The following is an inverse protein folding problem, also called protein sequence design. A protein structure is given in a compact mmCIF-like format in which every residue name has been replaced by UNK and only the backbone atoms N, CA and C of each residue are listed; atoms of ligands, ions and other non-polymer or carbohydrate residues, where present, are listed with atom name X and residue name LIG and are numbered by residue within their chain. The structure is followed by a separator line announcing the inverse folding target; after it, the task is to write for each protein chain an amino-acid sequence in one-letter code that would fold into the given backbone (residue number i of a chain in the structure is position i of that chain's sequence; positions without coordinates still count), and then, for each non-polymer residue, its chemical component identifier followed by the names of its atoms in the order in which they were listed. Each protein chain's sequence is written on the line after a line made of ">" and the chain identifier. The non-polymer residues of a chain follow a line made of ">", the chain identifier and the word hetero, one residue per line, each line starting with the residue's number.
data_IF_704619516051
#
_entry.id   IF_704619516051
#
_cell.length_a   1.000
_cell.length_b   1.000
_cell.length_c   1.000
_cell.angle_alpha   90.00
_cell.angle_beta   90.00
_cell.angle_gamma   90.00
#
_symmetry.space_group_name_H-M   'P 1'
#
loop_
_entity.id
_entity.type
_entity.pdbx_description
1 polymer ?
#
# COMPACT_ATOMS: atom_id res chain seq x y z
N UNK A 1 7.66 -25.54 -8.37
CA UNK A 1 6.87 -24.84 -7.82
C UNK A 1 7.62 -24.18 -6.51
N UNK A 2 7.15 -22.83 -6.50
CA UNK A 2 7.49 -21.84 -5.96
C UNK A 2 7.01 -22.23 -4.86
N UNK A 3 7.94 -22.10 -3.65
CA UNK A 3 7.77 -22.66 -2.24
C UNK A 3 6.91 -21.27 -1.69
N UNK A 4 6.90 -20.00 -2.22
CA UNK A 4 6.30 -18.59 -1.48
C UNK A 4 5.57 -18.66 -2.08
N UNK A 5 4.16 -18.45 -1.85
CA UNK A 5 3.21 -17.60 -1.86
C UNK A 5 2.90 -16.14 -0.67
N UNK A 6 3.10 -15.24 -1.86
CA UNK A 6 2.91 -13.58 -1.30
C UNK A 6 1.29 -13.47 -1.44
N UNK A 7 1.07 -13.10 0.21
CA UNK A 7 -0.66 -12.48 0.02
C UNK A 7 0.08 -10.75 0.29
N UNK A 8 -0.97 -9.74 0.14
CA UNK A 8 -0.51 -8.31 0.23
C UNK A 8 -1.88 -7.85 -0.20
N UNK A 9 -2.11 -6.55 0.59
CA UNK A 9 -3.91 -5.45 0.37
C UNK A 9 -3.12 -4.48 0.98
N UNK A 10 -4.33 -3.81 0.22
CA UNK A 10 -4.16 -2.26 0.69
C UNK A 10 -6.01 -2.05 1.18
N UNK A 11 -6.21 -0.97 1.72
CA UNK A 11 -7.82 -0.30 2.06
C UNK A 11 -7.89 0.51 0.63
N UNK A 12 -9.20 0.21 0.51
CA UNK A 12 -9.76 1.37 -0.65
C UNK A 12 -10.51 2.66 -0.24
N UNK A 13 -8.89 3.38 0.29
CA UNK A 13 -9.37 4.56 1.17
C UNK A 13 -9.72 5.74 0.55
N UNK A 14 -9.16 5.73 -1.04
CA UNK A 14 -8.74 6.76 -2.05
C UNK A 14 -7.65 6.52 -2.74
N UNK A 15 -7.12 7.04 -3.85
CA UNK A 15 -6.13 7.02 -5.14
C UNK A 15 -4.99 6.86 -4.39
N UNK A 16 -4.16 5.86 -5.11
CA UNK A 16 -2.98 5.60 -4.84
C UNK A 16 -2.04 6.72 -4.60
N UNK A 17 -0.68 6.72 -4.39
CA UNK A 17 0.56 8.05 -4.34
C UNK A 17 1.75 7.41 -4.63
N UNK A 18 2.72 7.94 -4.87
CA UNK A 18 4.10 7.71 -5.18
C UNK A 18 4.79 6.86 -4.24
N UNK A 19 4.18 7.38 -2.74
CA UNK A 19 4.64 6.63 -1.59
C UNK A 19 4.38 5.24 -2.01
N UNK A 20 3.07 4.64 -1.91
CA UNK A 20 2.26 3.62 -2.63
C UNK A 20 3.30 2.75 -3.32
N UNK A 21 3.07 3.28 -4.74
CA UNK A 21 3.97 2.77 -5.78
C UNK A 21 5.67 2.33 -5.36
N UNK A 22 6.55 3.08 -4.76
CA UNK A 22 7.68 2.89 -4.26
C UNK A 22 7.70 2.15 -3.14
N UNK A 23 6.63 2.19 -2.35
CA UNK A 23 6.94 1.37 -0.83
C UNK A 23 6.42 0.22 -1.11
N UNK A 24 5.72 -0.26 -1.98
CA UNK A 24 4.71 -1.55 -2.63
C UNK A 24 4.65 -2.09 -3.50
N UNK A 25 3.92 -1.37 -4.35
CA UNK A 25 3.36 -1.53 -5.68
C UNK A 25 4.68 -2.15 -6.51
N UNK A 26 6.10 -1.28 -6.47
CA UNK A 26 6.65 -1.76 -7.53
C UNK A 26 7.14 -3.18 -7.10
N UNK A 27 7.63 -3.35 -6.12
CA UNK A 27 8.01 -5.05 -5.50
C UNK A 27 7.16 -6.23 -6.23
N UNK A 28 6.22 -5.59 -5.61
CA UNK A 28 4.98 -6.80 -6.15
C UNK A 28 5.28 -6.98 -7.35
N UNK A 29 5.12 -6.41 -8.34
CA UNK A 29 5.09 -6.36 -9.68
C UNK A 29 6.58 -6.91 -10.36
N UNK A 30 7.75 -6.67 -9.44
CA UNK A 30 8.84 -7.22 -9.30
C UNK A 30 8.77 -8.67 -9.26
N UNK A 31 8.20 -9.03 -8.03
CA UNK A 31 8.25 -10.44 -7.61
C UNK A 31 6.76 -10.96 -8.76
N UNK A 32 5.74 -10.15 -8.62
CA UNK A 32 4.72 -11.35 -10.24
C UNK A 32 5.56 -11.75 -10.97
N UNK A 33 6.77 -10.70 -11.76
CA UNK A 33 7.43 -11.09 -13.17
C UNK A 33 8.50 -11.86 -12.70
N UNK A 34 8.49 -11.93 -11.64
CA UNK A 34 10.06 -13.38 -10.84
C UNK A 34 9.07 -14.55 -10.71
N UNK A 35 7.99 -14.97 -11.24
CA UNK A 35 6.83 -15.66 -11.04
C UNK A 35 6.47 -16.05 -9.65
N UNK A 36 7.06 -15.22 -8.70
CA UNK A 36 6.01 -15.76 -7.74
C UNK A 36 4.59 -15.48 -7.25
N UNK A 37 3.88 -16.43 -7.34
CA UNK A 37 2.61 -15.72 -7.16
C UNK A 37 2.36 -15.23 -5.74
N UNK A 38 0.93 -14.59 -6.56
CA UNK A 38 0.91 -12.79 -5.39
C UNK A 38 -0.21 -13.08 -5.06
N UNK A 39 -1.23 -12.30 -4.77
CA UNK A 39 -2.26 -12.31 -3.96
C UNK A 39 -2.64 -11.31 -3.55
N UNK A 40 -3.47 -10.22 -4.11
CA UNK A 40 -3.80 -8.75 -3.66
C UNK A 40 -4.93 -8.51 -3.41
N UNK A 41 -5.31 -8.63 -1.93
CA UNK A 41 -6.80 -8.19 -1.48
C UNK A 41 -6.92 -6.60 -0.89
N UNK A 42 -7.77 -6.33 -1.91
CA UNK A 42 -8.53 -4.71 -1.67
C UNK A 42 -9.63 -5.16 -0.63
N UNK A 43 -9.48 -4.47 0.59
CA UNK A 43 -9.92 -4.71 1.77
C UNK A 43 -10.89 -3.98 2.40
N UNK A 44 -11.73 -3.95 1.18
CA UNK A 44 -13.22 -3.16 1.23
C UNK A 44 -14.01 -3.38 2.45
N UNK A 45 -14.42 -3.94 3.09
CA UNK A 45 -14.83 -4.42 4.87
C UNK A 45 -13.56 -3.57 5.94
N UNK A 46 -12.59 -3.28 5.25
CA UNK A 46 -11.71 -3.14 6.61
C UNK A 46 -11.69 -1.27 6.54
N UNK A 47 -12.56 -0.90 5.24
CA UNK A 47 -12.36 0.89 5.17
C UNK A 47 -13.86 1.15 6.82
N UNK A 48 -14.27 0.44 7.17
CA UNK A 48 -15.67 0.53 8.29
C UNK A 48 -14.85 0.44 9.69
N UNK A 49 -13.88 0.19 9.53
CA UNK A 49 -12.92 -0.14 11.03
C UNK A 49 -12.73 1.44 11.60
N UNK A 50 -12.53 2.18 10.91
CA UNK A 50 -12.22 3.73 11.59
C UNK A 50 -13.14 4.51 10.44
N UNK A 51 -13.87 4.37 10.20
CA UNK A 51 -14.64 5.38 8.98
C UNK A 51 -15.86 5.00 9.46
N UNK A 52 -17.08 6.08 9.41
CA UNK A 52 -18.53 6.38 9.64
C UNK A 52 -18.87 6.26 8.27
N UNK A 53 -18.54 6.57 7.08
CA UNK A 53 -19.16 6.55 5.84
C UNK A 53 -18.55 5.69 4.48
N UNK A 54 -19.54 5.17 3.84
CA UNK A 54 -18.85 3.93 3.15
C UNK A 54 -19.68 4.58 1.74
N UNK A 55 -19.37 5.42 1.63
CA UNK A 55 -19.64 6.33 0.17
C UNK A 55 -18.46 6.59 -0.49
N UNK A 56 -18.48 6.12 -1.59
CA UNK A 56 -17.35 5.97 -2.82
C UNK A 56 -16.40 5.01 -2.46
N UNK A 57 -16.67 3.65 -1.45
CA UNK A 57 -16.17 2.60 -1.49
C UNK A 57 -16.15 1.90 -2.64
N UNK A 58 -16.86 1.45 -4.04
CA UNK A 58 -16.44 1.19 -4.90
C UNK A 58 -15.79 1.98 -6.22
N UNK A 59 -16.08 2.98 -5.78
CA UNK A 59 -15.65 3.95 -6.78
C UNK A 59 -13.90 3.87 -6.66
N UNK A 60 -13.60 3.80 -5.26
CA UNK A 60 -12.40 3.80 -5.12
C UNK A 60 -11.53 2.38 -5.09
N UNK A 61 -12.47 1.19 -5.26
CA UNK A 61 -12.26 -0.16 -5.47
C UNK A 61 -11.55 -0.17 -6.44
N UNK A 62 -12.46 0.53 -7.69
CA UNK A 62 -12.24 0.35 -9.63
C UNK A 62 -10.83 1.37 -9.68
N UNK A 63 -10.71 2.26 -8.67
CA UNK A 63 -9.12 3.31 -8.92
C UNK A 63 -8.34 2.33 -8.78
N UNK A 64 -8.38 2.01 -7.65
CA UNK A 64 -7.14 1.31 -7.24
C UNK A 64 -6.86 0.14 -8.04
N UNK A 65 -7.52 -1.08 -8.52
CA UNK A 65 -7.83 -1.92 -9.75
C UNK A 65 -7.05 -1.04 -11.15
N UNK A 66 -7.53 0.14 -11.43
CA UNK A 66 -7.20 0.81 -12.51
C UNK A 66 -5.29 1.43 -12.38
N UNK A 67 -5.10 1.82 -10.71
CA UNK A 67 -3.86 2.20 -10.54
C UNK A 67 -2.73 0.64 -10.38
N UNK A 68 -3.17 -0.33 -9.99
CA UNK A 68 -2.47 -1.84 -9.94
C UNK A 68 -2.13 -2.17 -10.99
N UNK A 69 -2.83 -2.04 -12.02
CA UNK A 69 -3.07 -2.71 -13.89
C UNK A 69 -2.15 -1.34 -14.55
N UNK A 70 -1.75 -0.45 -14.16
CA UNK A 70 -1.30 0.59 -15.05
C UNK A 70 0.13 0.53 -14.48
N UNK A 71 0.19 0.35 -13.06
CA UNK A 71 1.66 -0.08 -12.56
C UNK A 71 2.25 -1.17 -13.11
N UNK A 72 1.73 -2.20 -13.58
CA UNK A 72 2.09 -3.20 -14.43
C UNK A 72 1.71 -4.85 -13.55
N UNK A 73 0.87 -4.56 -12.30
CA UNK A 73 -0.01 -5.76 -11.92
C UNK A 73 -1.18 -6.35 -12.90
N UNK A 74 -0.68 -7.60 -13.35
CA UNK A 74 -1.37 -8.41 -14.62
C UNK A 74 -2.25 -9.25 -13.72
N UNK A 75 -3.44 -9.39 -14.01
CA UNK A 75 -5.07 -9.92 -13.73
C UNK A 75 -4.59 -11.40 -13.48
N UNK A 76 -4.05 -12.26 -14.94
CA UNK A 76 -3.61 -13.34 -15.20
C UNK A 76 -2.36 -14.21 -14.14
N UNK A 77 -1.75 -13.39 -13.92
CA UNK A 77 -0.22 -13.97 -12.88
C UNK A 77 -0.70 -13.62 -11.71
N UNK A 78 -1.04 -12.90 -11.13
CA UNK A 78 -1.89 -11.90 -9.84
C UNK A 78 -3.13 -11.83 -9.67
N UNK A 79 -3.40 -12.75 -8.55
CA UNK A 79 -4.91 -12.99 -7.97
C UNK A 79 -5.59 -11.24 -7.26
N UNK A 80 -6.29 -10.55 -8.29
CA UNK A 80 -6.89 -9.11 -7.48
C UNK A 80 -8.52 -9.54 -6.81
N UNK A 81 -8.50 -9.41 -5.08
CA UNK A 81 -9.76 -9.56 -5.11
C UNK A 81 -10.49 -8.37 -4.20
N UNK A 82 -11.72 -8.51 -3.63
CA UNK A 82 -12.23 -7.77 -2.74
C UNK A 82 -12.86 -8.82 -1.63
N UNK A 83 -12.95 -8.07 -0.09
CA UNK A 83 -13.38 -8.80 0.72
C UNK A 83 -15.03 -9.78 0.76
N UNK A 84 -15.75 -8.19 0.26
CA UNK A 84 -17.21 -8.84 -0.40
C UNK A 84 -17.37 -9.40 -1.30
N UNK A 85 -16.70 -10.21 -2.71
CA UNK A 85 -16.61 -10.92 -4.02
C UNK A 85 -16.31 -11.82 -3.13
N UNK A 86 -15.55 -12.06 -2.28
CA UNK A 86 -15.22 -14.01 -1.65
C UNK A 86 -15.77 -13.90 -0.14
N UNK A 87 -17.33 -14.20 0.09
CA UNK A 87 -17.77 -14.84 1.21
C UNK A 87 -17.04 -15.65 2.29
N UNK A 88 -16.67 -16.76 1.48
CA UNK A 88 -16.23 -17.76 2.14
C UNK A 88 -14.43 -17.86 3.03
N UNK A 89 -14.17 -16.48 2.36
CA UNK A 89 -13.09 -16.05 3.51
C UNK A 89 -13.47 -15.48 4.64
N UNK A 90 -14.46 -14.56 4.74
CA UNK A 90 -15.34 -14.22 6.06
C UNK A 90 -15.53 -14.98 6.83
N UNK A 91 -15.82 -16.29 6.43
CA UNK A 91 -16.35 -17.38 7.02
C UNK A 91 -15.40 -18.05 8.11
N UNK A 92 -14.31 -17.91 7.92
CA UNK A 92 -13.11 -18.18 8.57
C UNK A 92 -13.07 -17.33 10.10
N UNK A 93 -13.86 -15.99 9.78
CA UNK A 93 -13.64 -15.21 10.88
C UNK A 93 -14.21 -16.15 12.87
N UNK A 94 -15.19 -16.78 12.72
CA UNK A 94 -15.62 -17.19 14.17
C UNK A 94 -14.76 -18.24 14.34
N UNK A 95 -14.47 -19.16 13.57
CA UNK A 95 -13.51 -20.12 13.71
C UNK A 95 -12.15 -19.71 14.41
N UNK A 96 -11.52 -18.56 13.64
CA UNK A 96 -10.16 -17.95 14.40
C UNK A 96 -10.53 -16.93 15.67
N UNK A 97 -11.49 -16.62 15.70
CA UNK A 97 -11.99 -16.21 16.48
C UNK A 97 -12.12 -17.13 17.67
N UNK A 98 -12.69 -18.11 17.64
CA UNK A 98 -12.47 -19.26 19.04
C UNK A 98 -11.02 -19.31 18.98
N UNK A 99 -10.20 -18.96 19.06
CA UNK A 99 -8.86 -19.56 19.01
C UNK A 99 -8.34 -18.90 20.00
N UNK A 100 -8.86 -17.28 20.09
CA UNK A 100 -8.03 -16.35 21.01
C UNK A 100 -9.00 -15.72 21.68
N UNK A 101 -7.82 -15.44 22.48
CA UNK A 101 -8.74 -14.72 23.94
C UNK A 101 -8.69 -13.22 23.96
N UNK A 102 -10.05 -12.55 24.26
CA UNK A 102 -9.90 -11.09 24.87
C UNK A 102 -8.69 -10.36 25.43
N UNK A 103 -7.86 -11.12 26.21
CA UNK A 103 -6.51 -10.42 26.67
C UNK A 103 -5.65 -10.49 25.58
N UNK A 104 -5.68 -11.45 24.78
CA UNK A 104 -4.60 -11.63 23.43
C UNK A 104 -4.68 -10.22 22.72
N UNK A 105 -6.38 -10.11 22.55
CA UNK A 105 -7.06 -8.95 21.34
C UNK A 105 -6.19 -7.45 21.96
N UNK A 106 -6.61 -7.59 22.99
CA UNK A 106 -6.34 -6.54 24.09
C UNK A 106 -4.88 -6.01 23.95
N UNK A 107 -3.97 -6.84 24.26
CA UNK A 107 -2.51 -6.31 24.20
C UNK A 107 -1.99 -6.52 22.85
N UNK A 108 -2.93 -6.39 21.79
CA UNK A 108 -2.01 -5.90 20.30
C UNK A 108 -1.64 -4.25 20.31
N UNK A 109 -0.08 -3.69 19.94
CA UNK A 109 0.39 -2.61 20.52
C UNK A 109 -0.34 -1.80 19.42
N UNK A 110 -0.61 -2.33 18.25
CA UNK A 110 -0.93 -1.52 17.12
C UNK A 110 -2.32 -0.85 17.20
N UNK A 111 -3.40 -2.25 17.39
CA UNK A 111 -4.76 -1.49 17.67
C UNK A 111 -4.75 -0.81 19.35
N UNK A 112 -4.03 -1.01 20.34
CA UNK A 112 -3.88 0.00 20.97
C UNK A 112 -4.09 1.85 20.56
N UNK A 113 -2.80 1.90 19.95
CA UNK A 113 -2.20 3.16 19.11
C UNK A 113 -3.30 3.96 18.06
N UNK A 114 -4.02 2.65 17.28
CA UNK A 114 -4.78 3.37 16.54
C UNK A 114 -6.18 3.51 17.23
N UNK A 115 -6.30 3.02 18.08
CA UNK A 115 -7.68 3.17 19.74
C UNK A 115 -7.34 5.20 20.22
N UNK A 116 -5.97 5.36 20.57
CA UNK A 116 -5.70 6.50 21.03
C UNK A 116 -5.80 7.28 20.13
N UNK A 117 -5.32 6.79 18.71
CA UNK A 117 -5.56 8.13 17.38
C UNK A 117 -6.57 8.39 16.75
N UNK A 118 -7.79 7.50 17.04
CA UNK A 118 -8.87 8.03 16.63
C UNK A 118 -9.74 8.74 17.62
N UNK A 119 -9.44 8.45 18.70
CA UNK A 119 -10.20 8.92 19.73
C UNK A 119 -11.59 8.49 19.58
N UNK A 120 -12.00 7.77 19.18
CA UNK A 120 -13.07 6.67 19.07
C UNK A 120 -13.38 5.67 20.28
N UNK A 121 -14.67 4.93 20.17
CA UNK A 121 -14.60 4.58 21.31
C UNK A 121 -14.04 2.80 20.63
N UNK A 122 -13.30 2.01 21.39
CA UNK A 122 -12.82 0.72 21.09
C UNK A 122 -14.74 -0.13 20.25
N UNK A 123 -14.58 -0.32 18.74
CA UNK A 123 -15.43 -1.23 18.38
C UNK A 123 -15.24 -2.27 18.23
N UNK A 124 -15.86 -3.30 18.17
CA UNK A 124 -15.83 -4.79 17.83
C UNK A 124 -14.74 -5.37 17.13
N UNK A 125 -14.89 -4.82 15.88
CA UNK A 125 -14.12 -4.65 14.65
C UNK A 125 -12.76 -3.87 14.70
N UNK A 126 -12.74 -2.60 15.49
CA UNK A 126 -11.37 -1.90 15.69
C UNK A 126 -10.72 -3.08 16.43
N UNK A 127 -11.14 -3.86 17.68
CA UNK A 127 -10.21 -4.87 18.49
C UNK A 127 -9.88 -5.94 17.72
N UNK A 128 -10.89 -6.49 16.53
CA UNK A 128 -10.83 -7.80 16.03
C UNK A 128 -10.39 -7.99 14.61
N UNK A 129 -9.99 -6.73 14.05
CA UNK A 129 -9.77 -6.60 12.52
C UNK A 129 -8.21 -7.52 12.09
N UNK A 130 -7.76 -7.38 13.07
CA UNK A 130 -6.08 -8.38 13.10
C UNK A 130 -6.52 -9.69 12.82
N UNK A 131 -7.41 -10.47 13.15
CA UNK A 131 -8.10 -11.90 12.80
C UNK A 131 -8.82 -11.94 11.49
N UNK A 132 -9.32 -10.87 11.49
CA UNK A 132 -9.89 -10.54 9.73
C UNK A 132 -8.62 -10.71 9.06
N UNK A 133 -7.40 -10.05 9.08
CA UNK A 133 -6.51 -10.04 8.40
C UNK A 133 -6.27 -11.19 8.30
N UNK A 134 -5.28 -12.29 9.63
CA UNK A 134 -5.37 -13.62 9.43
C UNK A 134 -6.28 -14.08 8.37
N UNK A 135 -7.14 -14.01 8.57
CA UNK A 135 -8.63 -14.83 7.56
C UNK A 135 -8.04 -14.42 6.11
N UNK A 136 -7.59 -13.18 5.86
CA UNK A 136 -7.21 -12.71 4.23
C UNK A 136 -5.93 -13.55 3.98
N UNK A 137 -5.13 -13.58 5.03
CA UNK A 137 -3.38 -14.51 5.09
C UNK A 137 -3.53 -16.24 4.40
N UNK A 138 -4.53 -16.60 5.46
CA UNK A 138 -4.22 -17.94 5.53
C UNK A 138 -5.30 -19.19 4.55
N UNK A 139 -6.76 -17.89 4.42
CA UNK A 139 -7.48 -18.20 3.39
C UNK A 139 -6.41 -18.51 1.82
N UNK A 140 -6.03 -17.55 1.59
CA UNK A 140 -4.49 -17.53 0.59
C UNK A 140 -3.95 -18.72 0.84
N UNK A 141 -3.59 -19.06 1.51
CA UNK A 141 -2.46 -20.42 2.10
C UNK A 141 -1.18 -18.97 2.20
N UNK A 142 -1.08 -17.75 2.15
CA UNK A 142 -0.17 -16.68 1.90
C UNK A 142 1.17 -17.69 2.74
N UNK A 143 2.14 -17.95 2.61
CA UNK A 143 3.55 -17.68 3.63
C UNK A 143 4.12 -16.96 4.07
N UNK A 144 4.24 -16.12 3.03
CA UNK A 144 4.96 -14.13 3.02
C UNK A 144 4.56 -13.11 2.59
N UNK A 145 4.19 -12.40 3.69
CA UNK A 145 3.41 -11.11 4.19
C UNK A 145 4.46 -9.77 3.87
N UNK A 146 4.70 -8.85 3.25
CA UNK A 146 4.94 -7.55 2.77
C UNK A 146 4.57 -6.78 3.83
N UNK A 147 5.18 -6.39 5.13
CA UNK A 147 5.11 -5.61 5.72
C UNK A 147 6.18 -4.61 6.66
N UNK A 148 5.33 -2.99 7.05
CA UNK A 148 6.23 -2.73 7.99
C UNK A 148 6.11 -3.06 9.32
N UNK A 149 6.80 -2.62 10.26
CA UNK A 149 7.70 -2.97 11.67
C UNK A 149 6.13 -3.59 12.42
N UNK A 150 5.30 -1.85 12.22
CA UNK A 150 3.90 -1.80 12.85
C UNK A 150 3.14 -2.83 13.02
N UNK A 151 3.33 -3.83 11.50
CA UNK A 151 2.01 -4.73 11.33
C UNK A 151 2.69 -6.11 12.18
N UNK A 152 4.03 -6.16 12.28
CA UNK A 152 4.80 -7.55 12.78
C UNK A 152 3.53 -8.03 13.90
N UNK A 153 3.21 -7.42 14.62
CA UNK A 153 2.02 -7.77 15.64
C UNK A 153 1.26 -8.96 14.84
N UNK A 154 0.59 -8.54 14.08
CA UNK A 154 -0.80 -8.83 13.44
C UNK A 154 -0.13 -9.85 12.27
N UNK A 155 0.95 -10.00 12.09
CA UNK A 155 1.54 -11.59 11.37
C UNK A 155 1.75 -12.51 12.32
N UNK A 156 2.30 -12.16 13.81
CA UNK A 156 2.76 -13.25 15.22
C UNK A 156 1.02 -13.67 15.33
N UNK A 157 0.03 -12.87 15.38
CA UNK A 157 -1.32 -13.38 15.81
C UNK A 157 -1.90 -14.29 14.95
N UNK A 158 -1.45 -13.91 13.07
CA UNK A 158 -1.77 -15.39 13.00
C UNK A 158 -0.76 -16.25 12.56
N UNK A 159 0.46 -16.31 12.51
CA UNK A 159 1.26 -17.43 12.82
C UNK A 159 0.52 -18.42 14.15
N UNK A 160 -0.07 -17.78 15.15
CA UNK A 160 -0.74 -18.42 16.92
C UNK A 160 -2.06 -19.10 16.01
N UNK A 161 -2.71 -18.38 15.47
CA UNK A 161 -4.27 -18.74 14.95
C UNK A 161 -3.51 -20.07 13.86
N UNK A 162 -3.04 -20.02 12.83
CA UNK A 162 -2.48 -21.11 12.58
C UNK A 162 -2.06 -22.10 13.45
N UNK A 163 -0.87 -22.02 14.28
CA UNK A 163 -0.69 -23.47 14.80
C UNK A 163 -2.05 -23.96 15.46
N UNK A 164 -2.66 -23.52 16.56
CA UNK A 164 -4.06 -23.41 17.11
C UNK A 164 -5.06 -24.49 16.01
N UNK A 165 -5.35 -23.69 15.31
CA UNK A 165 -5.69 -24.50 14.19
C UNK A 165 -5.34 -25.54 13.62
N UNK A 166 -4.53 -25.94 13.16
CA UNK A 166 -3.67 -26.80 12.57
C UNK A 166 -3.71 -28.26 14.06
N UNK A 167 -3.40 -27.87 15.00
CA UNK A 167 -3.18 -28.56 16.30
C UNK A 167 -4.31 -29.19 16.57
N UNK A 168 -5.48 -28.94 16.78
CA UNK A 168 -7.33 -29.02 16.67
C UNK A 168 -7.64 -29.45 16.02
N UNK A 169 -7.47 -29.10 14.06
CA UNK A 169 -8.56 -29.76 13.26
C UNK A 169 -7.68 -30.53 12.16
N UNK A 170 -6.19 -30.51 12.67
CA UNK A 170 -4.99 -31.39 11.42
C UNK A 170 -4.49 -30.10 10.70
N UNK A 171 -3.05 -30.29 9.72
CA UNK A 171 -2.45 -29.28 9.25
C UNK A 171 -3.36 -29.19 7.60
N UNK A 172 -3.49 -27.62 8.28
CA UNK A 172 -4.24 -27.22 7.53
C UNK A 172 -3.85 -25.69 6.66
N UNK A 173 -3.45 -25.31 7.54
CA UNK A 173 -2.94 -24.04 7.39
C UNK A 173 -0.72 -23.38 7.51
N UNK A 174 -0.74 -23.04 6.64
CA UNK A 174 1.12 -22.40 6.53
C UNK A 174 1.16 -21.42 7.73
N UNK A 175 2.11 -21.44 8.41
CA UNK A 175 2.59 -20.49 9.49
C UNK A 175 3.18 -19.38 8.59
N UNK A 176 2.86 -17.74 8.49
CA UNK A 176 2.94 -17.46 7.28
C UNK A 176 4.21 -16.16 8.39
N UNK A 177 5.39 -15.77 7.11
CA UNK A 177 6.78 -14.96 7.79
C UNK A 177 5.92 -13.58 7.62
N UNK A 178 6.45 -12.34 8.20
CA UNK A 178 6.77 -10.92 8.13
C UNK A 178 7.63 -11.07 6.97
N UNK A 179 7.74 -10.46 6.04
CA UNK A 179 8.54 -9.95 4.86
C UNK A 179 9.19 -8.36 5.16
N UNK A 180 9.67 -8.03 6.16
CA UNK A 180 10.14 -6.75 6.36
C UNK A 180 10.41 -6.08 5.03
N UNK A 181 9.88 -4.80 4.07
CA UNK A 181 10.51 -3.78 3.50
C UNK A 181 10.74 -2.83 4.11
N UNK A 182 12.13 -3.27 3.44
CA UNK A 182 13.60 -2.00 3.94
C UNK A 182 13.33 -0.95 2.77
N UNK A 183 12.17 -0.98 2.39
CA UNK A 183 12.42 0.35 1.72
C UNK A 183 12.53 1.93 2.43
N UNK A 184 12.29 2.96 2.05
CA UNK A 184 12.62 3.56 2.99
C UNK A 184 11.34 4.90 2.65
N UNK A 185 10.95 5.27 3.98
CA UNK A 185 9.85 5.91 3.69
C UNK A 185 9.82 7.10 3.03
N UNK A 186 8.81 7.07 2.10
CA UNK A 186 8.95 8.11 1.36
C UNK A 186 8.40 9.62 1.71
N UNK A 187 9.30 10.65 1.96
CA UNK A 187 8.85 11.81 2.39
C UNK A 187 7.33 12.25 1.39
N UNK A 188 6.66 13.28 2.15
CA UNK A 188 5.56 13.97 1.77
C UNK A 188 6.46 15.24 0.57
N UNK A 189 6.06 15.69 -0.38
CA UNK A 189 6.75 16.89 -0.68
C UNK A 189 7.01 18.44 0.77
N UNK A 190 6.98 18.33 1.62
CA UNK A 190 6.82 18.97 2.76
C UNK A 190 7.90 18.31 3.99
N UNK A 191 8.32 17.31 3.64
CA UNK A 191 9.10 16.40 4.16
C UNK A 191 8.42 15.83 5.14
N UNK A 192 7.07 15.84 5.21
CA UNK A 192 6.81 14.78 6.45
C UNK A 192 6.43 13.16 5.81
N UNK A 193 5.78 12.37 6.32
CA UNK A 193 4.43 11.10 5.76
C UNK A 193 4.38 11.61 4.57
N UNK A 194 4.11 10.95 3.55
CA UNK A 194 3.41 11.20 2.43
C UNK A 194 1.72 10.56 2.78
N UNK A 195 0.88 11.50 2.86
CA UNK A 195 -0.23 11.47 3.10
C UNK A 195 -1.25 12.19 2.37
N UNK A 196 -2.47 12.06 1.70
CA UNK A 196 -3.25 12.70 0.80
C UNK A 196 -4.56 13.72 1.67
N UNK A 197 -4.28 13.50 3.48
CA UNK A 197 -4.84 14.02 4.02
C UNK A 197 -3.66 15.45 4.17
N UNK A 198 -2.58 15.79 4.16
CA UNK A 198 -1.79 16.85 4.20
C UNK A 198 -1.46 17.56 3.04
N UNK A 199 -2.14 16.84 1.91
CA UNK A 199 -1.97 17.25 0.52
C UNK A 199 -0.64 17.72 0.11
N UNK A 200 -0.11 16.79 0.68
CA UNK A 200 1.76 16.43 0.26
C UNK A 200 2.14 15.55 -0.74
N UNK A 201 0.82 14.73 -1.25
CA UNK A 201 1.37 13.42 -1.95
C UNK A 201 0.97 14.06 -3.18
N UNK A 202 1.88 13.27 -4.21
CA UNK A 202 1.73 13.25 -5.75
C UNK A 202 0.81 11.67 -6.04
N UNK A 203 -0.14 12.32 -6.38
CA UNK A 203 -1.41 10.68 -6.99
C UNK A 203 -0.97 10.28 -8.48
N UNK A 204 -1.02 8.66 -8.33
CA UNK A 204 -0.76 8.25 -9.60
C UNK A 204 -1.79 8.98 -10.68
N UNK A 205 -2.71 9.42 -10.05
CA UNK A 205 -3.51 9.74 -11.24
C UNK A 205 -3.22 11.27 -11.75
N UNK A 206 -2.87 12.08 -11.50
CA UNK A 206 -2.37 13.36 -11.06
C UNK A 206 -1.85 13.49 -12.97
N UNK A 207 -2.68 14.69 -13.48
CA UNK A 207 -1.63 15.10 -14.72
C UNK A 207 -0.24 15.41 -14.49
N UNK A 208 0.34 15.56 -15.72
CA UNK A 208 1.47 16.66 -15.51
C UNK A 208 1.10 18.05 -15.07
N UNK A 209 0.01 18.78 -15.53
CA UNK A 209 -0.30 20.29 -15.01
C UNK A 209 -0.10 20.01 -12.94
N UNK A 210 -1.05 19.10 -12.81
CA UNK A 210 -1.64 19.22 -11.74
C UNK A 210 -0.29 18.66 -10.40
N UNK A 211 0.49 17.49 -11.20
CA UNK A 211 1.78 17.42 -10.31
C UNK A 211 2.69 18.76 -10.77
N UNK A 212 3.10 19.77 -11.69
CA UNK A 212 3.75 20.47 -11.84
C UNK A 212 3.14 21.53 -10.86
N UNK A 213 1.75 21.99 -10.55
CA UNK A 213 1.23 22.92 -9.56
C UNK A 213 1.36 22.06 -8.21
N UNK A 214 1.69 21.06 -7.65
CA UNK A 214 1.83 20.64 -6.75
C UNK A 214 3.21 20.74 -6.26
N UNK A 215 4.26 20.42 -6.89
CA UNK A 215 5.72 20.54 -6.94
C UNK A 215 6.01 22.35 -6.43
N UNK A 216 5.26 23.10 -7.78
CA UNK A 216 5.21 24.53 -8.01
C UNK A 216 5.25 25.33 -6.08
N UNK A 217 4.11 24.88 -5.75
CA UNK A 217 3.79 25.27 -4.43
C UNK A 217 4.49 24.26 -2.76
N UNK A 218 5.33 23.57 -2.78
CA UNK A 218 5.84 22.81 -2.36
C UNK A 218 6.72 23.89 -1.17
N UNK A 219 6.75 23.67 -0.28
CA UNK A 219 7.62 24.26 0.75
C UNK A 219 9.29 24.43 0.55
N UNK A 220 9.73 25.29 0.07
CA UNK A 220 11.53 25.49 0.40
C UNK A 220 12.38 26.17 1.44
N UNK A 221 13.44 26.41 1.30
CA UNK A 221 13.90 27.42 2.26
C UNK A 221 14.32 28.65 1.92
N UNK A 222 14.80 29.28 2.62
CA UNK A 222 15.45 30.98 1.76
C UNK A 222 16.91 30.32 1.44
N UNK A 223 17.85 29.68 1.66
CA UNK A 223 18.88 29.21 1.05
C UNK A 223 19.10 28.60 -0.46
N UNK A 224 19.64 29.70 -1.55
CA UNK A 224 19.93 29.39 -3.08
C UNK A 224 20.59 28.01 -2.75
N UNK A 225 21.73 27.73 -2.51
CA UNK A 225 22.86 26.65 -2.70
C UNK A 225 22.06 25.46 -2.09
N UNK A 226 21.73 23.99 -3.08
CA UNK A 226 21.21 23.15 -3.51
C UNK A 226 21.68 22.19 -2.14
N UNK A 227 21.04 21.44 -1.62
CA UNK A 227 21.93 20.52 -0.62
C UNK A 227 21.14 19.60 0.02
N UNK A 228 21.27 18.28 0.14
CA UNK A 228 20.52 17.14 0.69
C UNK A 228 21.03 16.83 2.21
N UNK A 229 19.89 17.37 2.94
CA UNK A 229 20.17 17.69 4.21
C UNK A 229 18.43 18.07 5.04
N UNK A 230 18.29 15.71 5.59
CA UNK A 230 17.03 15.95 5.87
C UNK A 230 16.28 16.70 7.11
N UNK A 231 17.34 17.13 8.14
CA UNK A 231 17.06 17.52 9.30
C UNK A 231 16.46 19.32 9.34
N UNK A 232 17.53 20.18 8.24
CA UNK A 232 17.68 21.13 8.42
C UNK A 232 17.06 21.70 7.32
N UNK A 233 16.76 20.75 6.44
CA UNK A 233 15.93 20.99 4.94
C UNK A 233 15.09 20.38 4.47
N UNK A 234 14.03 20.19 5.24
CA UNK A 234 13.10 18.53 5.03
C UNK A 234 12.21 19.23 4.05
N UNK A 235 12.33 19.98 3.31
CA UNK A 235 11.14 20.48 1.81
C UNK A 235 11.91 19.88 1.03
N UNK A 236 13.38 20.81 1.20
CA UNK A 236 14.27 21.09 -0.27
C UNK A 236 14.81 19.05 -0.31
N UNK A 237 15.22 18.38 0.65
CA UNK A 237 15.24 16.82 0.62
C UNK A 237 14.42 16.29 0.21
N UNK A 238 13.07 16.60 0.71
CA UNK A 238 11.73 15.62 -0.24
C UNK A 238 12.12 15.81 -1.33
N UNK A 239 11.87 16.57 -1.87
CA UNK A 239 11.97 17.03 -3.65
C UNK A 239 12.92 16.08 -3.94
N UNK A 240 14.79 16.40 -3.23
CA UNK A 240 15.78 15.74 -4.06
C UNK A 240 15.42 14.11 -3.77
N UNK A 241 14.50 13.44 -2.95
CA UNK A 241 14.43 11.82 -2.96
C UNK A 241 13.15 11.69 -3.48
N UNK A 242 12.23 12.63 -4.09
CA UNK A 242 11.42 12.08 -5.02
C UNK A 242 12.14 12.29 -6.58
N UNK A 243 12.97 13.04 -6.87
CA UNK A 243 13.73 12.74 -8.00
C UNK A 243 14.53 11.88 -8.31
N UNK A 244 15.21 11.72 -6.98
CA UNK A 244 16.26 10.67 -7.09
C UNK A 244 15.03 9.39 -7.31
N UNK A 245 14.57 9.10 -6.41
CA UNK A 245 13.79 7.37 -6.99
C UNK A 245 12.85 7.71 -8.26
N UNK A 246 12.41 8.53 -9.12
CA UNK A 246 12.02 8.76 -10.36
C UNK A 246 13.09 8.23 -11.53
N UNK A 247 14.91 9.26 -11.26
CA UNK A 247 15.92 9.23 -12.03
C UNK A 247 16.66 7.72 -11.81
N UNK A 248 16.86 7.22 -10.28
CA UNK A 248 17.95 6.55 -10.08
C UNK A 248 18.60 6.76 -9.86
N UNK A 249 19.02 8.22 -9.18
CA UNK A 249 20.19 9.20 -9.26
C UNK A 249 20.06 9.24 -7.69
N UNK A 250 21.71 9.88 -7.08
CA UNK A 250 21.13 9.79 -5.68
C UNK A 250 21.28 11.04 -5.31
N UNK A 251 20.66 12.08 -4.56
CA UNK A 251 20.37 12.67 -3.98
C UNK A 251 21.27 14.26 -3.70
N UNK A 252 22.31 13.56 -3.85
CA UNK A 252 23.71 14.48 -3.87
C UNK A 252 24.28 14.93 -5.15
N UNK A 253 23.94 13.86 -5.74
CA UNK A 253 24.49 13.89 -7.50
C UNK A 253 23.73 15.16 -8.31
N UNK A 254 22.18 15.24 -7.77
CA UNK A 254 21.04 16.01 -8.19
C UNK A 254 21.33 17.40 -7.37
N UNK A 255 21.56 17.50 -6.49
CA UNK A 255 21.65 18.72 -5.34
C UNK A 255 22.98 19.31 -6.31
N UNK A 256 24.05 18.27 -6.04
CA UNK A 256 25.34 18.86 -6.72
C UNK A 256 24.93 19.58 -8.04
N UNK A 257 24.59 19.23 -9.10
CA UNK A 257 24.01 19.05 -10.54
C UNK A 257 23.29 20.79 -10.65
N UNK A 258 22.31 21.05 -9.44
CA UNK A 258 21.23 22.41 -9.50
C UNK A 258 22.46 23.74 -8.52
N UNK A 259 22.78 22.99 -7.64
CA UNK A 259 24.21 23.76 -7.06
C UNK A 259 23.36 25.13 -6.62
N UNK A 260 24.24 26.13 -7.26
CA UNK A 260 23.54 27.50 -6.49
C UNK A 260 21.81 28.08 -7.71
N UNK A 261 21.67 27.14 -8.54
CA UNK A 261 20.09 27.67 -9.78
C UNK A 261 19.25 27.69 -8.68
N UNK A 262 19.00 27.38 -7.52
CA UNK A 262 17.75 27.65 -6.53
C UNK A 262 17.03 26.32 -6.55
N UNK A 263 15.80 26.84 -5.74
CA UNK A 263 14.76 26.04 -5.68
C UNK A 263 13.83 26.19 -6.50
N UNK A 264 14.15 26.95 -7.42
CA UNK A 264 13.24 27.12 -8.65
C UNK A 264 13.63 26.34 -9.61
N UNK A 265 14.81 25.84 -10.07
CA UNK A 265 15.74 25.16 -10.73
C UNK A 265 15.84 23.34 -10.23
N UNK A 266 15.34 23.09 -9.07
CA UNK A 266 15.12 22.33 -8.46
C UNK A 266 13.66 21.84 -8.67
N UNK A 267 12.83 22.45 -8.55
CA UNK A 267 11.15 22.29 -8.37
C UNK A 267 11.32 21.81 -10.01
N UNK A 268 11.70 22.08 -10.77
CA UNK A 268 11.72 22.57 -12.21
C UNK A 268 12.17 20.87 -12.74
N UNK A 269 13.60 20.77 -12.17
CA UNK A 269 14.10 19.37 -12.43
C UNK A 269 13.16 17.79 -11.82
N UNK A 270 12.48 18.23 -10.83
CA UNK A 270 11.46 17.30 -9.93
C UNK A 270 10.09 17.27 -10.61
N UNK A 271 9.96 18.64 -11.24
CA UNK A 271 8.79 17.67 -11.87
C UNK A 271 9.01 17.35 -13.24
N UNK A 272 10.11 17.61 -13.96
CA UNK A 272 10.34 17.05 -15.74
C UNK A 272 10.67 15.54 -14.78
N UNK A 273 11.62 14.96 -13.79
CA UNK A 273 11.56 13.74 -13.59
C UNK A 273 10.71 13.23 -13.07
N UNK A 274 9.51 13.34 -12.24
CA UNK A 274 8.25 12.77 -11.91
C UNK A 274 7.03 12.62 -13.50
N UNK A 275 7.26 13.76 -13.83
CA UNK A 275 6.18 13.33 -15.53
C UNK A 275 6.86 12.75 -16.27
N UNK A 276 8.44 12.55 -16.64
CA UNK A 276 8.89 11.32 -17.25
C UNK A 276 8.80 9.90 -16.89
N UNK A 277 8.66 9.89 -15.59
CA UNK A 277 9.16 8.38 -14.85
C UNK A 277 7.17 8.01 -14.79
N UNK A 278 6.18 8.89 -14.88
CA UNK A 278 4.85 8.53 -14.73
C UNK A 278 4.40 8.29 -15.79
N UNK A 279 5.06 8.92 -17.24
CA UNK A 279 4.62 8.92 -18.44
C UNK A 279 3.63 7.78 -18.68
N UNK A 280 4.34 6.98 -19.04
CA UNK A 280 3.82 5.18 -19.21
C UNK A 280 2.51 4.52 -18.27
N UNK A 281 2.65 4.79 -16.85
CA UNK A 281 2.15 4.60 -15.79
C UNK A 281 0.29 5.53 -16.37
N UNK A 282 0.70 6.54 -16.34
CA UNK A 282 -0.89 7.60 -16.81
C UNK A 282 -1.16 7.17 -18.50
N UNK A 283 -0.40 6.70 -18.82
CA UNK A 283 -0.77 6.21 -20.50
C UNK A 283 -1.95 5.10 -20.38
N UNK A 284 -1.05 3.90 -19.64
CA UNK A 284 -2.18 2.70 -19.39
C UNK A 284 -3.25 3.37 -18.83
N UNK A 285 -3.19 3.69 -17.11
CA UNK A 285 -4.13 4.07 -16.83
C UNK A 285 -5.55 5.21 -17.28
N UNK A 286 -5.15 5.82 -18.44
CA UNK A 286 -6.10 6.51 -19.51
C UNK A 286 -6.67 5.48 -20.49
N UNK A 287 -6.08 4.49 -20.45
CA UNK A 287 -6.35 3.38 -21.83
C UNK A 287 -7.41 2.59 -20.82
N UNK A 288 -7.26 2.17 -19.64
CA UNK A 288 -8.32 1.65 -18.46
C UNK A 288 -9.06 2.28 -18.59
N UNK A 289 -9.39 3.54 -18.18
CA UNK A 289 -10.59 4.41 -17.73
C UNK A 289 -11.18 4.54 -19.12
N UNK A 290 -11.23 3.88 -19.79
CA UNK A 290 -11.95 3.70 -20.55
C UNK A 290 -12.95 2.18 -20.80
N UNK A 291 -12.17 1.46 -20.37
CA UNK A 291 -12.56 -0.29 -20.45
C UNK A 291 -13.09 -0.37 -19.00
N UNK A 292 -14.09 0.29 -18.50
CA UNK A 292 -14.78 0.08 -17.09
C UNK A 292 -15.49 -1.12 -16.72
N UNK A 293 -15.76 -2.01 -18.19
CA UNK A 293 -16.11 -3.59 -17.57
C UNK A 293 -15.20 -4.35 -17.23
N UNK A 294 -13.90 -4.55 -17.91
CA UNK A 294 -12.98 -5.35 -17.48
C UNK A 294 -12.61 -4.92 -16.33
N UNK A 295 -12.14 -3.57 -16.22
CA UNK A 295 -12.04 -2.81 -14.58
C UNK A 295 -12.82 -3.65 -13.19
N UNK A 296 -14.08 -3.42 -13.87
CA UNK A 296 -14.92 -3.98 -12.60
C UNK A 296 -15.17 -5.61 -12.50
N UNK A 297 -14.82 -6.35 -13.85
CA UNK A 297 -14.41 -8.02 -13.74
C UNK A 297 -13.76 -8.86 -12.61
N UNK A 298 -12.42 -7.32 -12.76
CA UNK A 298 -11.39 -8.06 -12.15
C UNK A 298 -11.43 -8.83 -11.04
N UNK A 299 -11.84 -7.47 -9.59
CA UNK A 299 -11.98 -7.44 -8.10
C UNK A 299 -13.17 -8.66 -7.67
N UNK A 300 -14.11 -8.64 -8.85
CA UNK A 300 -14.90 -10.08 -8.21
C UNK A 300 -14.75 -11.38 -9.28
N UNK A 301 -13.89 -10.97 -10.18
CA UNK A 301 -13.71 -12.55 -10.42
C UNK A 301 -12.60 -13.73 -10.08
N UNK A 302 -12.93 -14.11 -9.12
CA UNK A 302 -12.56 -15.01 -8.15
C UNK A 302 -12.60 -16.63 -8.64
N UNK A 303 -13.27 -16.65 -10.26
CA UNK A 303 -13.05 -18.03 -10.95
C UNK A 303 -11.67 -19.05 -10.83
N UNK A 304 -10.80 -17.90 -10.80
CA UNK A 304 -8.93 -18.41 -11.07
C UNK A 304 -8.64 -19.04 -9.34
N UNK A 305 -10.01 -19.16 -8.51
CA UNK A 305 -9.22 -19.23 -7.09
C UNK A 305 -9.91 -21.17 -7.36
N UNK A 306 -9.34 -21.85 -7.67
CA UNK A 306 -8.91 -23.27 -7.07
C UNK A 306 -8.74 -23.10 -6.01
N UNK A 307 -9.16 -23.19 -5.00
CA UNK A 307 -8.71 -23.57 -3.75
C UNK A 307 -8.52 -25.46 -3.69
N UNK A 308 -7.16 -25.64 -3.46
CA UNK A 308 -7.27 -26.76 -3.56
C UNK A 308 -8.31 -27.51 -2.52
#
# INVERSE_FOLDING_TARGET
>A
PTKYVMLTGDRPTGRLHLGHYFGTIKERVNLQNKGVPTRVVIADYQVITDRDTTEHIQDNVYNMVIDYLACGLDPEKTLIFTHSAVPALNQLMLPFLSLVTESELHRNPTVKSEMEASGHALTGLLLTYPIHQACDILFCKGNVVPVGKDQLPHIEITRQIARRFNERYGKVFPEPEGLLNDAPEIPGLDGRKMSKSYGNAISLCFTEEETAKLIKKSQTDSERFITYDKENRPGVSALLTTAALCTGRSEEEIAAEIGNDGSGALKKYVTESVNTYLAPIREKRRALENDLDTIKDIPVSYTHLTLP
#
